data_IF_452454533856
#
_entry.id   IF_452454533856
#
_cell.length_a   1.000
_cell.length_b   1.000
_cell.length_c   1.000
_cell.angle_alpha   90.00
_cell.angle_beta   90.00
_cell.angle_gamma   90.00
#
_symmetry.space_group_name_H-M   'P 1'
#
loop_
_entity.id
_entity.type
_entity.pdbx_description
1 polymer ?
#
# COMPACT_ATOMS: atom_id res chain seq x y z
N UNK A 1 16.23 -3.52 -23.58
CA UNK A 1 15.65 -2.29 -23.04
C UNK A 1 15.10 -2.26 -21.55
N UNK A 2 14.72 -2.76 -20.94
CA UNK A 2 14.39 -3.14 -19.42
C UNK A 2 15.15 -2.48 -18.16
N UNK A 3 15.81 -2.40 -18.47
CA UNK A 3 16.97 -2.43 -17.16
C UNK A 3 17.26 -1.12 -16.40
N UNK A 4 17.57 -0.06 -17.58
CA UNK A 4 17.90 1.14 -17.65
C UNK A 4 16.83 2.35 -16.92
N UNK A 5 15.68 1.67 -17.73
CA UNK A 5 14.35 2.53 -17.32
C UNK A 5 13.71 2.26 -15.80
N UNK A 6 14.18 0.96 -15.79
CA UNK A 6 13.65 0.52 -14.21
C UNK A 6 14.41 1.41 -13.21
N UNK A 7 16.04 1.33 -13.00
CA UNK A 7 16.50 2.10 -12.20
C UNK A 7 16.24 3.69 -12.19
N UNK A 8 15.87 4.12 -13.56
CA UNK A 8 15.17 5.91 -13.42
C UNK A 8 14.10 5.91 -13.03
N UNK A 9 13.44 4.91 -13.06
CA UNK A 9 11.79 5.24 -12.41
C UNK A 9 11.77 5.16 -10.57
N UNK A 10 12.77 4.49 -10.28
CA UNK A 10 12.94 3.88 -8.68
C UNK A 10 13.59 4.63 -7.96
N UNK A 11 14.78 5.48 -8.99
CA UNK A 11 14.97 7.06 -8.75
C UNK A 11 14.19 8.64 -8.35
N UNK A 12 13.30 8.26 -9.72
CA UNK A 12 12.15 9.31 -9.60
C UNK A 12 11.54 9.54 -8.50
N UNK A 13 11.22 8.32 -7.78
CA UNK A 13 10.63 7.92 -6.80
C UNK A 13 10.50 8.30 -5.46
N UNK A 14 11.89 8.68 -5.59
CA UNK A 14 12.35 9.85 -4.30
C UNK A 14 12.22 11.29 -4.32
N UNK A 15 11.79 11.41 -5.64
CA UNK A 15 11.30 13.20 -5.87
C UNK A 15 9.72 12.99 -5.70
N UNK A 16 8.89 12.08 -5.13
CA UNK A 16 7.14 11.85 -5.09
C UNK A 16 7.09 12.10 -3.56
N UNK A 17 6.59 13.17 -3.07
CA UNK A 17 6.09 13.80 -1.69
C UNK A 17 5.13 12.75 -1.57
N UNK A 18 4.25 11.95 -2.31
CA UNK A 18 3.29 10.97 -1.74
C UNK A 18 3.58 9.26 -2.60
N UNK A 19 5.26 9.21 -2.13
CA UNK A 19 5.98 8.04 -2.03
C UNK A 19 6.84 8.02 -1.15
N UNK A 20 6.30 7.21 0.38
CA UNK A 20 7.05 6.91 1.50
C UNK A 20 8.10 5.20 0.95
N UNK A 21 9.36 5.20 1.26
CA UNK A 21 10.42 4.13 1.06
C UNK A 21 11.56 3.77 2.18
N UNK A 22 10.31 3.90 3.21
CA UNK A 22 11.17 3.42 5.02
C UNK A 22 12.38 1.92 4.60
N UNK A 23 13.59 1.99 4.97
CA UNK A 23 14.07 0.84 5.26
C UNK A 23 13.18 -0.11 6.07
N UNK A 24 13.99 -1.55 6.01
CA UNK A 24 12.98 -2.63 6.90
C UNK A 24 13.11 -2.06 8.37
N UNK A 25 14.89 -1.74 9.21
CA UNK A 25 14.72 -1.02 10.13
C UNK A 25 13.43 -0.29 11.08
N UNK A 26 13.60 0.99 10.33
CA UNK A 26 12.63 2.39 9.93
C UNK A 26 11.15 1.56 10.76
N UNK A 27 10.76 0.49 9.59
CA UNK A 27 9.14 0.00 9.73
C UNK A 27 9.37 -0.87 11.28
N UNK A 28 10.24 -1.25 11.75
CA UNK A 28 10.53 -2.50 12.90
C UNK A 28 10.40 -1.60 14.18
N UNK A 29 11.56 -0.58 13.86
CA UNK A 29 11.74 0.14 15.03
C UNK A 29 10.83 0.82 15.81
N UNK A 30 10.18 1.35 15.06
CA UNK A 30 8.82 2.50 14.94
C UNK A 30 8.51 3.50 14.16
N UNK A 31 7.65 3.07 12.98
CA UNK A 31 7.44 3.94 11.97
C UNK A 31 7.05 4.84 12.41
N UNK A 32 6.99 6.17 11.74
CA UNK A 32 6.71 7.80 12.26
C UNK A 32 4.83 7.34 12.30
N UNK A 33 4.65 7.31 11.12
CA UNK A 33 3.09 7.57 10.21
C UNK A 33 2.30 6.07 10.99
N UNK A 34 2.98 4.95 11.57
CA UNK A 34 1.96 4.37 12.46
C UNK A 34 0.79 5.06 13.49
N UNK A 35 -0.16 4.72 13.24
CA UNK A 35 -1.69 5.77 14.02
C UNK A 35 -1.58 6.53 13.96
N UNK A 36 -0.49 6.99 12.82
CA UNK A 36 -1.10 8.29 12.65
C UNK A 36 -1.24 8.81 11.20
N UNK A 37 -1.47 8.31 10.37
CA UNK A 37 -1.48 8.65 8.55
C UNK A 37 -2.83 9.62 8.26
N UNK A 38 -3.33 9.89 9.34
CA UNK A 38 -4.09 11.08 9.01
C UNK A 38 -3.55 12.42 9.23
N UNK A 39 -2.05 12.58 9.97
CA UNK A 39 -1.19 13.54 9.59
C UNK A 39 -0.67 13.55 8.25
N UNK A 40 -0.47 12.88 7.75
CA UNK A 40 0.57 12.81 6.72
C UNK A 40 -0.76 13.30 5.57
N UNK A 41 -2.08 12.52 5.33
CA UNK A 41 -3.14 13.12 4.54
C UNK A 41 -3.60 14.43 4.53
N UNK A 42 -3.62 14.94 5.93
CA UNK A 42 -3.94 16.22 6.35
C UNK A 42 -5.54 16.31 6.61
N UNK A 43 -5.81 15.05 7.00
CA UNK A 43 -7.23 14.96 6.98
C UNK A 43 -7.45 13.31 7.89
N UNK A 44 -8.86 13.39 8.29
CA UNK A 44 -9.81 12.37 8.93
C UNK A 44 -10.10 11.62 8.26
N UNK A 45 -10.07 11.33 6.98
CA UNK A 45 -11.12 10.35 6.24
C UNK A 45 -10.47 8.81 6.41
N UNK A 46 -11.42 8.05 5.68
CA UNK A 46 -11.08 6.93 6.21
C UNK A 46 -9.79 6.08 4.95
N UNK A 47 -8.98 5.22 5.87
CA UNK A 47 -8.11 4.80 4.57
C UNK A 47 -8.06 3.45 4.14
N UNK A 48 -8.29 3.71 2.82
CA UNK A 48 -8.11 2.31 1.85
C UNK A 48 -6.84 1.54 1.19
N UNK A 49 -6.59 0.85 1.67
CA UNK A 49 -5.12 -0.06 1.00
C UNK A 49 -5.22 -1.07 -0.15
N UNK A 50 -4.26 -1.44 -1.20
CA UNK A 50 -4.16 -1.69 -2.02
C UNK A 50 -3.09 -2.70 -1.41
N UNK A 51 -2.52 -3.96 -1.45
CA UNK A 51 -1.76 -4.68 -1.17
C UNK A 51 -1.37 -5.59 -2.74
N UNK A 52 -0.18 -5.34 -2.65
CA UNK A 52 0.23 -5.67 -4.12
C UNK A 52 -0.05 -4.70 -5.11
N UNK A 53 -0.21 -3.48 -5.27
CA UNK A 53 -0.50 -2.85 -6.11
C UNK A 53 -0.11 -2.81 -7.47
N UNK A 54 0.80 -3.27 -7.56
CA UNK A 54 2.19 -3.26 -9.17
C UNK A 54 1.83 -1.82 -9.66
N UNK A 55 1.03 -1.44 -10.68
CA UNK A 55 1.45 -0.04 -11.18
C UNK A 55 0.33 0.85 -10.05
N UNK A 56 -0.35 0.50 -9.09
CA UNK A 56 -1.48 1.75 -8.25
C UNK A 56 -2.42 1.69 -9.48
N UNK A 57 -3.13 0.38 -10.27
CA UNK A 57 -4.29 1.40 -10.99
C UNK A 57 -5.71 1.33 -9.91
N UNK A 58 -5.84 0.26 -9.07
CA UNK A 58 -7.12 0.22 -8.41
C UNK A 58 -6.93 1.70 -7.19
N UNK A 59 -5.25 1.84 -6.65
CA UNK A 59 -5.45 3.07 -5.68
C UNK A 59 -5.88 4.24 -6.74
N UNK A 60 -5.07 4.78 -7.47
CA UNK A 60 -5.54 5.61 -8.52
C UNK A 60 -7.18 5.52 -8.94
N UNK A 61 -7.43 4.75 -9.53
CA UNK A 61 -8.69 4.44 -10.12
C UNK A 61 -10.09 4.94 -9.01
N UNK A 62 -9.69 4.25 -7.75
CA UNK A 62 -10.99 4.80 -6.80
C UNK A 62 -10.63 6.00 -5.53
N UNK A 63 -8.95 6.74 -5.81
CA UNK A 63 -9.52 7.79 -5.39
C UNK A 63 -9.83 8.88 -6.18
N UNK A 64 -9.83 8.61 -7.77
CA UNK A 64 -10.33 9.63 -8.38
C UNK A 64 -11.79 9.87 -8.13
N UNK A 65 -12.41 8.68 -8.08
CA UNK A 65 -14.15 8.13 -7.69
C UNK A 65 -14.54 8.52 -6.37
N UNK A 66 -13.44 8.88 -5.60
CA UNK A 66 -14.35 9.09 -4.38
C UNK A 66 -12.56 9.52 -3.67
N UNK A 67 -13.08 10.91 -3.50
CA UNK A 67 -11.51 11.69 -3.00
C UNK A 67 -12.05 12.05 -1.34
N UNK A 68 -13.15 11.70 -0.83
CA UNK A 68 -13.71 11.59 0.88
C UNK A 68 -12.92 10.12 1.16
N UNK A 69 -12.34 9.69 0.91
CA UNK A 69 -11.27 8.18 1.30
C UNK A 69 -9.49 8.40 0.95
N UNK A 70 -8.68 8.29 2.28
CA UNK A 70 -7.48 8.19 1.11
C UNK A 70 -6.94 6.91 1.06
N UNK A 71 -5.97 6.64 0.06
CA UNK A 71 -5.71 5.58 -0.80
C UNK A 71 -4.24 5.02 -0.64
N UNK A 72 -3.69 3.55 -0.03
CA UNK A 72 -1.97 3.92 -0.07
C UNK A 72 -2.21 2.79 -1.00
N UNK A 73 -1.47 2.71 -1.79
CA UNK A 73 -0.59 1.47 -2.50
C UNK A 73 0.57 0.80 -1.80
N UNK A 74 0.29 -0.39 -1.58
CA UNK A 74 1.69 -0.87 -1.15
C UNK A 74 2.48 -2.29 -2.31
N UNK A 75 4.04 -2.16 -2.10
CA UNK A 75 4.51 -2.75 -2.97
C UNK A 75 5.77 -2.87 -2.77
N UNK A 76 6.48 -3.85 -2.34
CA UNK A 76 7.83 -4.01 -2.22
C UNK A 76 8.96 -3.47 -3.40
N UNK A 77 8.26 -3.15 -4.89
CA UNK A 77 8.92 -3.37 -6.22
C UNK A 77 8.61 -1.98 -6.59
N UNK A 78 9.16 -0.72 -5.81
CA UNK A 78 8.65 0.04 -6.17
C UNK A 78 8.29 0.91 -7.31
N UNK A 79 9.75 0.41 -8.13
CA UNK A 79 9.80 0.66 -9.62
C UNK A 79 8.38 -0.10 -10.46
N UNK A 80 7.21 -0.39 -10.23
CA UNK A 80 6.49 -1.07 -10.56
C UNK A 80 4.91 0.35 -10.14
N UNK A 81 5.01 0.84 -9.35
CA UNK A 81 4.14 1.55 -8.78
C UNK A 81 4.34 3.42 -9.28
N UNK A 82 5.72 3.20 -9.38
CA UNK A 82 6.10 4.75 -10.13
C UNK A 82 5.17 5.35 -11.22
N UNK A 83 4.15 4.39 -12.20
CA UNK A 83 3.48 5.06 -12.89
C UNK A 83 2.49 5.91 -12.14
N UNK A 84 1.53 5.02 -11.17
CA UNK A 84 0.60 5.52 -10.31
C UNK A 84 1.03 6.83 -9.53
N UNK A 85 2.27 6.53 -8.61
CA UNK A 85 3.05 7.71 -8.27
C UNK A 85 2.75 8.75 -9.23
N UNK A 86 3.42 8.95 -9.71
CA UNK A 86 3.71 9.83 -10.97
C UNK A 86 2.32 10.74 -11.82
N UNK A 87 1.90 9.55 -11.63
CA UNK A 87 -0.25 9.89 -12.40
C UNK A 87 -0.39 10.95 -10.97
N UNK A 88 -0.47 10.30 -9.88
CA UNK A 88 -1.01 11.51 -8.77
C UNK A 88 -0.50 12.67 -8.64
N UNK A 89 0.53 12.41 -9.05
CA UNK A 89 1.90 13.86 -8.33
C UNK A 89 1.24 14.60 -9.40
N UNK A 90 0.83 14.56 -11.04
CA UNK A 90 0.93 15.17 -12.11
C UNK A 90 -0.81 15.86 -12.24
N UNK A 91 -1.62 15.20 -11.41
CA UNK A 91 -2.85 15.24 -11.47
C UNK A 91 -3.00 15.81 -10.02
N UNK A 92 -2.30 16.14 -8.96
CA UNK A 92 -2.31 16.76 -8.00
C UNK A 92 -3.52 15.54 -6.87
N UNK A 93 -3.66 14.49 -6.79
CA UNK A 93 -4.47 13.98 -6.26
C UNK A 93 -3.50 13.62 -4.31
N UNK A 94 -4.28 14.62 -3.88
CA UNK A 94 -4.05 14.85 -2.56
C UNK A 94 -3.79 13.57 -1.32
N UNK A 95 -5.59 12.46 -1.82
CA UNK A 95 -6.05 11.64 -1.28
C UNK A 95 -5.26 9.95 -1.63
N UNK A 96 -3.82 10.39 -2.19
CA UNK A 96 -3.15 9.21 -2.84
C UNK A 96 -1.62 9.17 -2.29
N UNK A 97 -1.10 7.76 -1.67
CA UNK A 97 0.03 7.88 -1.33
C UNK A 97 0.66 6.34 -1.81
N UNK A 98 1.74 6.22 -1.63
CA UNK A 98 2.40 4.74 -2.10
C UNK A 98 3.65 4.89 -1.10
N UNK A 99 3.46 3.31 -0.63
CA UNK A 99 5.06 2.95 0.19
C UNK A 99 5.14 1.88 -0.31
N UNK A 100 6.94 1.85 -0.04
CA UNK A 100 7.64 0.42 -0.81
C UNK A 100 7.84 -0.37 0.68
N UNK A 101 7.26 -1.30 1.25
CA UNK A 101 7.80 -1.85 2.23
C UNK A 101 7.36 -3.72 1.88
N UNK A 102 7.39 -4.75 2.59
CA UNK A 102 7.10 -5.98 2.79
C UNK A 102 5.95 -6.06 3.32
N UNK A 103 4.59 -6.65 2.81
CA UNK A 103 2.84 -6.42 3.39
C UNK A 103 3.38 -7.45 4.69
N UNK A 104 4.16 -8.18 4.73
CA UNK A 104 4.58 -8.78 6.15
C UNK A 104 4.69 -8.48 7.44
N UNK A 105 5.18 -6.83 7.39
CA UNK A 105 5.27 -5.76 7.99
C UNK A 105 3.95 -4.76 8.20
N UNK A 106 3.04 -5.17 7.98
CA UNK A 106 1.70 -4.32 7.74
C UNK A 106 0.99 -3.78 9.12
N UNK A 107 1.62 -4.62 10.39
CA UNK A 107 0.93 -4.29 11.54
C UNK A 107 2.19 -3.53 11.79
N UNK A 108 3.11 -3.11 11.46
CA UNK A 108 4.59 -2.36 11.91
C UNK A 108 3.87 -0.91 11.38
N UNK A 109 3.05 -0.75 10.27
CA UNK A 109 3.45 0.68 9.19
C UNK A 109 1.81 0.94 9.75
N UNK A 110 0.45 0.66 10.10
CA UNK A 110 -0.45 0.63 10.18
C UNK A 110 -0.51 0.64 11.76
N UNK A 111 -0.84 1.58 12.77
CA UNK A 111 -2.24 1.38 13.71
C UNK A 111 -3.40 0.34 13.58
N UNK A 112 -3.26 0.26 15.74
CA UNK A 112 -5.02 -0.37 15.18
C UNK A 112 -6.64 -0.04 15.09
N UNK A 113 -7.11 -0.46 14.43
CA UNK A 113 -8.64 0.21 13.78
C UNK A 113 -8.42 1.34 12.84
N UNK A 114 -6.95 1.56 12.22
CA UNK A 114 -6.66 2.67 11.49
C UNK A 114 -7.04 2.66 9.89
N UNK A 115 -7.17 1.35 9.53
CA UNK A 115 -7.98 1.21 7.74
C UNK A 115 -8.85 0.79 7.78
N UNK A 116 -9.98 1.45 6.94
CA UNK A 116 -11.28 0.98 6.90
C UNK A 116 -10.88 0.07 5.59
N UNK A 117 -10.58 -0.07 4.81
CA UNK A 117 -10.90 -1.23 3.69
C UNK A 117 -9.14 -2.06 3.07
N UNK A 118 -9.47 -3.16 2.68
CA UNK A 118 -8.31 -3.92 2.43
C UNK A 118 -8.38 -4.52 0.92
N UNK A 119 -7.68 -3.77 -0.27
CA UNK A 119 -7.84 -4.43 -1.62
C UNK A 119 -6.75 -5.43 -1.93
N UNK A 120 -7.26 -6.85 -2.37
CA UNK A 120 -6.28 -7.87 -2.81
C UNK A 120 -6.61 -8.38 -4.50
N UNK A 121 -5.94 -7.59 -4.98
CA UNK A 121 -6.16 -7.55 -6.36
C UNK A 121 -5.28 -8.83 -7.26
N UNK A 122 -5.96 -9.71 -7.80
CA UNK A 122 -4.93 -10.63 -8.54
C UNK A 122 -3.91 -10.84 -7.65
N UNK A 123 -3.87 -11.51 -6.42
CA UNK A 123 -2.92 -11.65 -5.76
C UNK A 123 -2.13 -13.10 -6.53
N UNK A 124 -0.43 -13.57 -6.35
CA UNK A 124 0.04 -14.71 -6.58
C UNK A 124 -1.52 -15.53 -6.15
N UNK A 125 -1.09 -16.82 -6.95
CA UNK A 125 -1.75 -17.91 -5.99
C UNK A 125 -0.76 -18.70 -5.45
N UNK A 126 0.53 -18.68 -5.50
CA UNK A 126 1.69 -19.61 -4.56
C UNK A 126 1.15 -21.14 -5.03
N UNK A 127 1.21 -21.40 -6.03
CA UNK A 127 0.79 -22.75 -6.36
C UNK A 127 1.08 -24.12 -4.98
N UNK A 128 2.74 -23.64 -5.78
CA UNK A 128 3.40 -24.59 -4.67
C UNK A 128 2.70 -24.79 -3.05
N UNK A 129 2.65 -26.20 -2.16
CA UNK A 129 2.10 -26.43 -1.18
C UNK A 129 3.10 -25.63 -0.27
N UNK A 130 4.44 -25.95 -0.23
CA UNK A 130 5.46 -25.22 0.66
C UNK A 130 5.49 -23.42 0.57
N UNK A 131 4.71 -22.93 -0.39
CA UNK A 131 4.21 -21.60 -0.45
C UNK A 131 2.93 -21.04 -0.14
N UNK A 132 2.14 -21.88 0.32
CA UNK A 132 0.70 -21.42 0.45
C UNK A 132 0.99 -20.45 1.84
N UNK A 133 2.30 -20.19 2.88
CA UNK A 133 2.41 -19.31 3.68
C UNK A 133 2.70 -17.66 3.21
N UNK A 134 2.63 -17.58 1.87
CA UNK A 134 2.60 -16.15 1.15
C UNK A 134 1.59 -15.75 0.36
N UNK A 135 0.60 -16.73 0.45
CA UNK A 135 -0.71 -16.08 0.03
C UNK A 135 -1.37 -15.17 1.44
N UNK A 136 -1.36 -13.73 0.38
CA UNK A 136 -2.23 -12.61 0.98
C UNK A 136 -3.29 -13.38 1.97
N UNK A 137 -3.98 -14.19 1.40
CA UNK A 137 -5.01 -14.74 2.32
C UNK A 137 -5.17 -15.99 2.98
N UNK A 138 -4.06 -15.94 3.44
CA UNK A 138 -3.38 -17.03 4.13
C UNK A 138 -3.56 -16.52 6.24
N UNK A 139 -4.07 -17.12 7.08
CA UNK A 139 -4.26 -16.87 8.39
C UNK A 139 -3.00 -15.70 9.49
N UNK A 140 -1.69 -15.95 9.20
CA UNK A 140 -0.81 -15.30 9.48
C UNK A 140 -1.56 -13.80 8.59
N UNK A 141 -1.77 -13.35 7.84
CA UNK A 141 -2.16 -12.38 6.53
C UNK A 141 -3.12 -11.68 8.00
N UNK A 142 -4.45 -12.80 7.62
CA UNK A 142 -5.14 -12.40 7.81
C UNK A 142 -5.89 -12.18 9.38
N UNK A 143 -4.91 -12.30 10.74
CA UNK A 143 -4.50 -12.41 11.63
C UNK A 143 -4.05 -10.70 11.78
N UNK A 144 -3.03 -10.43 10.87
CA UNK A 144 -2.42 -8.91 10.89
C UNK A 144 -3.46 -7.94 10.28
N UNK A 145 -4.17 -8.25 8.83
CA UNK A 145 -5.22 -7.41 8.73
C UNK A 145 -6.17 -7.03 9.76
N UNK A 146 -6.97 -7.75 10.84
CA UNK A 146 -7.58 -8.15 11.66
C UNK A 146 -7.21 -6.98 12.55
N UNK A 147 -5.86 -6.50 12.74
CA UNK A 147 -5.64 -5.88 13.72
C UNK A 147 -5.89 -4.16 13.27
N UNK A 148 -5.30 -4.07 12.31
CA UNK A 148 -4.93 -2.42 12.14
C UNK A 148 -6.65 -2.34 11.01
N UNK A 149 -7.33 -3.29 10.48
CA UNK A 149 -8.51 -3.03 10.22
C UNK A 149 -10.04 -2.70 11.06
N UNK A 150 -10.61 -1.66 11.09
CA UNK A 150 -11.87 -1.25 11.65
C UNK A 150 -12.77 -2.40 12.01
N UNK A 151 -13.57 -2.22 12.96
CA UNK A 151 -14.62 -3.95 13.15
C UNK A 151 -15.49 -3.81 11.86
N UNK A 152 -16.37 -2.73 11.55
CA UNK A 152 -17.17 -2.86 10.30
C UNK A 152 -15.78 -2.94 8.64
N UNK A 153 -14.89 -2.75 9.01
CA UNK A 153 -14.23 -3.20 7.90
C UNK A 153 -14.02 -3.85 7.13
N UNK A 154 -13.79 -4.18 5.46
CA UNK A 154 -14.10 -4.98 4.72
C UNK A 154 -12.66 -5.35 3.84
N UNK A 155 -12.41 -6.47 3.99
CA UNK A 155 -11.50 -6.82 2.84
C UNK A 155 -12.41 -7.30 1.41
N UNK A 156 -11.66 -6.76 0.33
CA UNK A 156 -12.38 -7.13 -1.15
C UNK A 156 -11.12 -8.06 -1.88
N UNK A 157 -11.74 -9.27 -2.06
CA UNK A 157 -10.47 -10.05 -2.65
C UNK A 157 -11.20 -10.24 -3.92
N UNK A 158 -10.29 -9.89 -5.23
CA UNK A 158 -10.52 -9.67 -6.97
C UNK A 158 -9.38 -10.95 -7.31
N UNK A 159 -9.56 -12.64 -7.88
CA UNK A 159 -8.23 -13.32 -8.81
C UNK A 159 -9.50 -13.50 -9.93
#
# INVERSE_FOLDING_TARGET
MGSKNKLKRFRENESFQNVLQPSREEVVTGFELKGKWNSFFKNDNPIVLELGCGKGEYTIALAKKNSNKNYIGIDIKGARFWRGAKTATEEEMKNVAFIRTQIELIDFIFGKNEVSEIWITFPDPQIKYKRTKHRLTNTTFLKKYHQIVIEEGTINLKT
#
